data_IF_339924160574
#
_entry.id   IF_339924160574
#
_cell.length_a   1.000
_cell.length_b   1.000
_cell.length_c   1.000
_cell.angle_alpha   90.00
_cell.angle_beta   90.00
_cell.angle_gamma   90.00
#
_symmetry.space_group_name_H-M   'P 1'
#
loop_
_entity.id
_entity.type
_entity.pdbx_description
1 polymer ?
#
# COMPACT_ATOMS: atom_id res chain seq x y z
N UNK A 1 2.04 -4.39 34.19
CA UNK A 1 0.67 -4.99 33.04
C UNK A 1 0.50 -3.87 32.20
N UNK A 2 1.35 -2.88 31.53
CA UNK A 2 0.94 -1.24 31.02
C UNK A 2 0.96 -2.15 29.45
N UNK A 3 1.57 -2.91 29.04
CA UNK A 3 1.96 -3.25 27.67
C UNK A 3 0.07 -3.96 26.76
N UNK A 4 -0.77 -4.74 27.48
CA UNK A 4 -2.25 -5.29 27.41
C UNK A 4 -3.29 -4.26 27.04
N UNK A 5 -3.35 -3.56 27.86
CA UNK A 5 -4.24 -1.79 27.57
C UNK A 5 -4.03 -1.47 26.66
N UNK A 6 -2.83 -0.96 25.72
CA UNK A 6 -2.86 -0.44 24.13
C UNK A 6 -2.88 -1.71 23.35
N UNK A 7 -3.04 -2.85 23.26
CA UNK A 7 -3.70 -3.82 22.29
C UNK A 7 -4.94 -3.77 22.27
N UNK A 8 -5.45 -3.68 23.47
CA UNK A 8 -6.93 -3.83 23.27
C UNK A 8 -7.52 -2.36 22.80
N UNK A 9 -7.42 -1.60 23.37
CA UNK A 9 -7.79 0.00 21.86
C UNK A 9 -7.58 -0.29 20.52
N UNK A 10 -6.39 -0.13 19.89
CA UNK A 10 -6.19 -0.39 19.06
C UNK A 10 -6.85 -1.64 18.37
N UNK A 11 -6.98 -2.52 18.89
CA UNK A 11 -7.87 -3.66 18.46
C UNK A 11 -9.52 -3.29 18.17
N UNK A 12 -10.17 -2.57 19.18
CA UNK A 12 -11.49 -1.94 18.73
C UNK A 12 -11.49 -0.71 17.91
N UNK A 13 -10.88 0.09 17.66
CA UNK A 13 -10.34 0.99 16.70
C UNK A 13 -10.18 0.33 15.02
N UNK A 14 -9.41 -0.98 15.32
CA UNK A 14 -9.37 -1.71 13.89
C UNK A 14 -10.62 -2.38 13.50
N UNK A 15 -11.47 -2.79 14.60
CA UNK A 15 -12.95 -3.66 14.20
C UNK A 15 -13.69 -2.63 14.05
N UNK A 16 -13.91 -1.82 15.19
CA UNK A 16 -15.53 -0.90 14.55
C UNK A 16 -15.43 0.72 13.82
N UNK A 17 -14.17 1.21 13.83
CA UNK A 17 -13.61 2.70 13.12
C UNK A 17 -13.21 2.37 12.31
N UNK A 18 -12.28 1.81 11.97
CA UNK A 18 -10.98 1.73 10.95
C UNK A 18 -11.60 0.91 10.09
N UNK A 19 -12.29 0.16 10.22
CA UNK A 19 -12.62 -1.35 9.13
C UNK A 19 -11.56 -1.94 8.67
N UNK A 20 -10.96 -1.86 8.72
CA UNK A 20 -9.66 -1.89 7.91
C UNK A 20 -9.99 -3.26 7.55
N UNK A 21 -9.52 -3.55 6.06
CA UNK A 21 -9.41 -5.04 5.57
C UNK A 21 -8.49 -6.28 5.59
N UNK A 22 -7.19 -5.47 6.83
CA UNK A 22 -6.28 -6.11 6.75
C UNK A 22 -5.18 -5.43 8.14
N UNK A 23 -4.82 -6.41 9.23
CA UNK A 23 -4.55 -5.51 10.81
C UNK A 23 -2.96 -6.34 10.37
N UNK A 24 -1.83 -6.07 10.22
CA UNK A 24 -0.36 -6.18 10.09
C UNK A 24 -0.09 -6.20 11.49
N UNK A 25 0.76 -7.10 12.16
CA UNK A 25 0.66 -6.42 13.67
C UNK A 25 2.60 -7.77 13.85
N UNK A 26 3.20 -7.52 14.77
CA UNK A 26 4.36 -8.11 15.19
C UNK A 26 4.09 -7.89 16.83
N UNK A 27 5.32 -8.20 17.30
CA UNK A 27 6.05 -7.91 18.96
C UNK A 27 5.34 -9.56 19.64
N UNK A 28 4.45 -10.10 19.33
CA UNK A 28 4.11 -10.88 20.18
C UNK A 28 4.68 -12.37 19.17
N UNK A 29 6.12 -12.86 19.56
CA UNK A 29 6.58 -14.15 19.22
C UNK A 29 5.73 -15.46 18.92
N UNK A 30 4.48 -15.72 19.81
CA UNK A 30 3.30 -16.81 19.55
C UNK A 30 3.00 -16.41 18.76
N UNK A 31 2.41 -17.45 18.09
CA UNK A 31 1.60 -17.96 17.00
C UNK A 31 1.52 -16.77 16.10
N UNK A 32 2.64 -17.11 14.96
CA UNK A 32 2.94 -16.30 13.54
C UNK A 32 1.83 -17.16 13.09
N UNK A 33 1.42 -15.84 12.17
CA UNK A 33 0.34 -16.89 11.06
C UNK A 33 -0.45 -15.59 10.79
N UNK A 34 -2.05 -15.95 10.53
CA UNK A 34 -3.40 -15.31 9.80
C UNK A 34 -4.51 -15.75 10.79
N UNK A 35 -5.26 -14.89 11.07
CA UNK A 35 -6.59 -15.17 11.58
C UNK A 35 -7.21 -14.07 10.49
N UNK A 36 -9.10 -14.66 10.61
CA UNK A 36 -9.72 -13.76 9.83
C UNK A 36 -10.98 -13.67 11.01
N UNK A 37 -11.59 -12.14 10.95
CA UNK A 37 -12.61 -12.42 12.04
C UNK A 37 -14.42 -11.90 11.09
N UNK A 38 -14.33 -12.56 9.92
CA UNK A 38 -15.17 -11.67 8.93
C UNK A 38 -15.08 -10.85 8.78
N UNK A 39 -14.52 -9.81 8.91
CA UNK A 39 -14.04 -7.93 8.69
C UNK A 39 -12.89 -8.27 8.20
N UNK A 40 -11.90 -8.31 9.28
CA UNK A 40 -10.60 -8.20 9.05
C UNK A 40 -9.92 -9.39 9.24
N UNK A 41 -8.57 -8.86 8.32
CA UNK A 41 -7.67 -10.10 8.14
C UNK A 41 -6.33 -9.76 9.07
N UNK A 42 -6.42 -10.63 10.43
CA UNK A 42 -5.22 -10.46 10.66
C UNK A 42 -3.86 -11.10 10.48
N UNK A 43 -2.45 -10.27 10.52
CA UNK A 43 -1.58 -11.04 10.02
C UNK A 43 -0.55 -10.93 11.64
N UNK A 44 -0.14 -11.70 12.16
CA UNK A 44 0.92 -11.96 13.00
C UNK A 44 2.49 -11.68 12.22
N UNK A 45 3.52 -10.80 12.25
CA UNK A 45 4.18 -11.20 10.95
C UNK A 45 5.54 -11.37 12.52
N UNK A 46 5.57 -12.05 13.12
CA UNK A 46 6.62 -12.07 14.43
C UNK A 46 7.23 -12.76 13.61
N UNK A 47 8.61 -12.65 13.22
CA UNK A 47 9.61 -13.71 12.76
C UNK A 47 10.73 -14.50 13.97
N UNK A 48 10.98 -13.74 14.75
CA UNK A 48 11.42 -14.35 16.17
C UNK A 48 10.45 -15.54 16.69
N UNK A 49 11.42 -16.48 16.97
CA UNK A 49 10.34 -17.45 18.27
C UNK A 49 11.20 -16.97 19.51
N UNK A 50 10.45 -17.49 20.78
CA UNK A 50 10.80 -17.05 21.91
C UNK A 50 11.94 -16.99 22.70
N UNK A 51 13.03 -17.30 21.95
CA UNK A 51 14.39 -17.77 21.85
C UNK A 51 15.63 -16.42 21.75
N UNK A 52 14.72 -15.34 20.28
CA UNK A 52 14.59 -14.65 19.13
C UNK A 52 15.38 -15.23 18.45
N UNK A 53 15.17 -16.66 18.20
CA UNK A 53 15.98 -16.79 16.70
C UNK A 53 14.52 -16.89 15.46
N UNK A 54 15.24 -16.32 14.54
CA UNK A 54 14.55 -15.77 13.54
C UNK A 54 14.08 -17.48 12.41
N UNK A 55 12.76 -17.51 13.29
CA UNK A 55 12.64 -19.20 12.46
C UNK A 55 11.20 -19.27 11.93
N UNK A 56 10.24 -18.09 11.79
CA UNK A 56 8.96 -18.20 11.31
C UNK A 56 9.62 -17.76 10.10
N UNK A 57 8.49 -18.40 8.80
CA UNK A 57 8.80 -18.25 7.50
C UNK A 57 7.96 -16.63 7.32
N UNK A 58 8.43 -16.36 6.32
CA UNK A 58 8.22 -15.00 5.66
C UNK A 58 6.03 -15.21 5.01
N UNK A 59 5.36 -14.40 5.79
CA UNK A 59 3.79 -14.71 5.07
C UNK A 59 3.62 -13.47 3.97
N UNK A 60 3.02 -14.44 3.02
CA UNK A 60 2.99 -13.69 1.39
C UNK A 60 1.14 -13.56 1.78
N UNK A 61 0.58 -12.53 1.00
CA UNK A 61 -0.80 -12.88 1.19
C UNK A 61 -0.66 -11.34 -0.42
N UNK A 62 -1.85 -11.98 -0.97
CA UNK A 62 -2.25 -11.20 -2.05
C UNK A 62 -2.93 -9.80 -1.84
N UNK A 63 -3.31 -8.62 -1.97
CA UNK A 63 -3.93 -7.89 -1.42
C UNK A 63 -4.92 -6.93 -2.67
N UNK A 64 -5.90 -7.34 -3.00
CA UNK A 64 -6.95 -6.85 -3.86
C UNK A 64 -6.27 -5.40 -4.38
N UNK A 65 -5.97 -4.87 -5.24
CA UNK A 65 -5.54 -3.74 -5.74
C UNK A 65 -7.01 -2.59 -6.23
N UNK A 66 -7.42 -1.58 -6.01
CA UNK A 66 -8.79 -1.28 -6.46
C UNK A 66 -8.83 -0.51 -7.87
N UNK A 67 -9.22 -1.00 -8.92
CA UNK A 67 -9.49 -1.04 -9.86
C UNK A 67 -9.40 0.54 -10.81
N UNK A 68 -10.12 0.68 -9.63
CA UNK A 68 -10.57 2.59 -9.93
C UNK A 68 -9.49 3.31 -9.69
N UNK A 69 -8.52 3.26 -8.95
CA UNK A 69 -7.13 3.60 -8.61
C UNK A 69 -5.86 3.67 -9.92
N UNK A 70 -5.87 2.25 -10.33
CA UNK A 70 -5.10 2.30 -11.42
C UNK A 70 -5.53 2.89 -12.58
N UNK A 71 -6.77 2.65 -13.18
CA UNK A 71 -7.61 3.20 -14.14
C UNK A 71 -6.96 4.89 -13.89
N UNK A 72 -7.23 5.54 -12.84
CA UNK A 72 -7.21 7.43 -12.88
C UNK A 72 -5.65 7.46 -12.35
N UNK A 73 -4.96 6.85 -12.06
CA UNK A 73 -3.62 6.75 -12.62
C UNK A 73 -2.71 6.48 -13.87
N UNK A 74 -3.37 5.85 -15.05
CA UNK A 74 -3.20 5.99 -16.29
C UNK A 74 -3.58 6.58 -16.70
N UNK A 75 -4.58 7.84 -16.66
CA UNK A 75 -5.22 8.32 -17.09
C UNK A 75 -4.15 9.54 -17.33
N UNK A 76 -4.11 9.57 -15.83
CA UNK A 76 -2.90 10.77 -15.24
C UNK A 76 -1.89 10.79 -16.25
N UNK A 77 -0.96 9.81 -16.36
CA UNK A 77 0.11 9.15 -16.94
C UNK A 77 0.13 9.70 -18.53
N UNK A 78 -1.26 9.37 -19.03
CA UNK A 78 -1.75 9.57 -20.57
C UNK A 78 -1.67 11.34 -20.77
N UNK A 79 -2.41 11.57 -19.56
CA UNK A 79 -2.88 13.54 -20.19
C UNK A 79 -1.29 14.23 -20.00
N UNK A 80 -0.50 13.89 -19.04
CA UNK A 80 0.85 14.23 -19.12
C UNK A 80 1.73 13.77 -20.26
N UNK A 81 1.46 12.69 -21.08
CA UNK A 81 3.10 12.15 -22.12
C UNK A 81 1.78 13.00 -23.21
N UNK A 82 0.35 13.79 -23.50
CA UNK A 82 -0.37 14.62 -24.36
C UNK A 82 0.07 16.10 -24.08
N UNK A 83 0.10 16.27 -22.74
CA UNK A 83 0.86 17.80 -22.99
C UNK A 83 2.44 17.79 -23.24
N UNK A 84 3.18 16.86 -22.86
CA UNK A 84 4.69 17.21 -23.46
C UNK A 84 4.78 16.56 -24.79
N UNK A 85 3.66 15.89 -25.77
CA UNK A 85 3.71 15.88 -27.20
C UNK A 85 3.29 17.44 -27.94
N UNK A 86 2.43 17.88 -27.20
CA UNK A 86 2.26 19.71 -27.85
C UNK A 86 3.55 20.77 -27.07
N UNK A 87 3.79 20.45 -26.30
CA UNK A 87 5.20 21.35 -25.75
C UNK A 87 5.99 21.17 -27.05
N UNK A 88 6.80 19.61 -27.35
CA UNK A 88 7.22 19.78 -28.27
C UNK A 88 7.11 19.80 -29.61
N UNK A 89 6.10 19.77 -30.22
CA UNK A 89 5.21 20.25 -31.42
C UNK A 89 5.56 21.59 -31.55
N UNK A 90 5.33 22.64 -30.50
CA UNK A 90 4.63 24.44 -30.61
C UNK A 90 6.56 24.68 -30.35
N UNK A 91 7.19 24.28 -30.05
CA UNK A 91 8.94 24.44 -30.31
C UNK A 91 9.42 24.06 -31.80
N UNK A 92 9.48 23.16 -32.50
CA UNK A 92 9.55 22.69 -33.63
C UNK A 92 8.80 24.05 -34.65
N UNK A 93 7.36 24.31 -34.43
CA UNK A 93 7.02 25.37 -35.55
C UNK A 93 7.77 26.82 -35.10
N UNK A 94 8.40 26.99 -34.17
CA UNK A 94 8.68 27.80 -33.92
C UNK A 94 10.23 28.14 -34.80
N UNK A 95 11.07 27.18 -34.94
CA UNK A 95 12.12 27.29 -35.09
C UNK A 95 12.21 27.27 -37.19
N UNK A 96 10.86 26.26 -37.50
CA UNK A 96 10.73 26.59 -39.07
C UNK A 96 10.09 27.62 -39.00
N UNK A 97 9.67 28.81 -38.49
CA UNK A 97 9.31 29.97 -38.94
C UNK A 97 10.54 31.17 -39.07
N UNK A 98 11.55 30.82 -38.38
CA UNK A 98 12.57 31.43 -38.05
C UNK A 98 13.73 31.04 -39.07
N UNK A 99 13.77 30.26 -39.78
CA UNK A 99 14.95 29.97 -41.07
C UNK A 99 14.29 30.34 -42.43
N UNK A 100 13.33 30.87 -42.56
CA UNK A 100 12.83 31.66 -44.09
C UNK A 100 12.35 33.23 -43.68
N UNK A 101 13.60 33.88 -42.83
CA UNK A 101 13.49 35.32 -42.92
C UNK A 101 14.88 35.44 -43.34
#
# INVERSE_FOLDING_TARGET
MHSYRRSAEILSIVRYHAKAKVHLHGHRHICPGTSYDGQTLFINSAICDIYNHPSSPAIVFDYPQDDVKRRKHEEKEKEKEDEKKQDSKEVKRKDEENEES
#
